data_IF_141444595329
#
_entry.id   IF_141444595329
#
_cell.length_a   1.000
_cell.length_b   1.000
_cell.length_c   1.000
_cell.angle_alpha   90.00
_cell.angle_beta   90.00
_cell.angle_gamma   90.00
#
_symmetry.space_group_name_H-M   'P 1'
#
loop_
_entity.id
_entity.type
_entity.pdbx_description
1 polymer ?
#
# COMPACT_ATOMS: atom_id res chain seq x y z
N UNK A 1 -7.41 -18.09 -2.43
CA UNK A 1 -7.46 -16.72 -1.46
C UNK A 1 -5.64 -16.60 -0.80
N UNK A 2 -5.35 -15.35 -1.43
CA UNK A 2 -3.40 -15.80 -0.73
C UNK A 2 -3.47 -14.54 0.46
N UNK A 3 -3.51 -15.38 1.37
CA UNK A 3 -3.52 -14.87 3.02
C UNK A 3 -2.12 -14.12 3.03
N UNK A 4 -1.61 -13.31 2.95
CA UNK A 4 -0.64 -12.50 3.44
C UNK A 4 0.08 -12.76 4.51
N UNK A 5 0.93 -13.58 5.11
CA UNK A 5 0.95 -13.77 6.23
C UNK A 5 1.94 -13.27 7.17
N UNK A 6 2.21 -11.94 6.88
CA UNK A 6 3.20 -10.92 7.48
C UNK A 6 3.34 -10.34 6.91
N UNK A 7 3.26 -8.40 7.86
CA UNK A 7 3.47 -7.08 7.18
C UNK A 7 4.55 -7.21 6.28
N UNK A 8 5.76 -8.01 6.14
CA UNK A 8 6.60 -7.47 5.51
C UNK A 8 6.25 -8.08 4.13
N UNK A 9 5.93 -8.99 3.60
CA UNK A 9 5.60 -9.53 2.62
C UNK A 9 4.46 -8.39 1.98
N UNK A 10 3.49 -7.87 2.91
CA UNK A 10 2.26 -7.14 1.89
C UNK A 10 3.57 -5.97 1.54
N UNK A 11 4.58 -5.51 2.39
CA UNK A 11 5.29 -4.46 1.68
C UNK A 11 5.73 -5.13 0.16
N UNK A 12 6.50 -6.23 0.29
CA UNK A 12 7.44 -6.53 -0.94
C UNK A 12 6.07 -6.80 -1.99
N UNK A 13 5.19 -7.39 -1.84
CA UNK A 13 3.87 -7.36 -2.86
C UNK A 13 3.60 -5.97 -3.31
N UNK A 14 3.42 -5.17 -2.54
CA UNK A 14 2.92 -3.63 -2.93
C UNK A 14 4.33 -3.30 -3.89
N UNK A 15 4.96 -3.26 -3.55
CA UNK A 15 6.72 -2.83 -4.53
C UNK A 15 6.41 -3.20 -5.50
N UNK A 16 5.99 -4.41 -5.68
CA UNK A 16 6.04 -5.42 -7.29
C UNK A 16 4.86 -4.70 -7.64
N UNK A 17 3.87 -4.65 -7.00
CA UNK A 17 2.43 -3.97 -7.91
C UNK A 17 2.28 -2.89 -8.14
N UNK A 18 3.36 -1.84 -7.35
CA UNK A 18 3.47 -0.41 -7.70
C UNK A 18 4.83 -0.29 -8.92
N UNK A 19 5.92 -1.11 -8.82
CA UNK A 19 6.59 -1.09 -10.38
C UNK A 19 5.49 -1.93 -11.86
N UNK A 20 4.76 -2.34 -11.70
CA UNK A 20 4.06 -2.78 -12.55
C UNK A 20 3.09 -2.10 -12.85
N UNK A 21 2.04 -1.62 -12.16
CA UNK A 21 1.51 -0.43 -12.41
C UNK A 21 1.97 0.95 -13.08
N UNK A 22 3.19 0.98 -12.57
CA UNK A 22 4.11 2.26 -12.91
C UNK A 22 4.45 1.69 -14.66
N UNK A 23 4.79 0.67 -14.24
CA UNK A 23 5.56 0.01 -15.99
C UNK A 23 3.96 -0.05 -17.27
N UNK A 24 3.19 -0.45 -16.74
CA UNK A 24 2.11 -0.73 -17.86
C UNK A 24 1.26 0.66 -18.13
N UNK A 25 1.19 1.63 -17.22
CA UNK A 25 0.19 2.68 -17.47
C UNK A 25 1.17 4.00 -17.65
N UNK A 26 2.95 4.20 -17.44
CA UNK A 26 3.67 4.84 -17.27
C UNK A 26 2.90 6.63 -16.60
N UNK A 27 2.38 5.87 -15.51
CA UNK A 27 1.49 7.25 -14.82
C UNK A 27 2.22 6.49 -12.96
N UNK A 28 2.44 7.63 -12.38
CA UNK A 28 2.91 7.68 -11.26
C UNK A 28 1.80 7.17 -9.82
N UNK A 29 1.84 6.59 -9.22
CA UNK A 29 0.39 6.10 -8.38
C UNK A 29 1.14 7.38 -7.07
N UNK A 30 -0.52 8.60 -7.17
CA UNK A 30 -0.72 9.11 -5.98
C UNK A 30 -0.81 9.04 -4.87
N UNK A 31 -2.02 8.05 -4.29
CA UNK A 31 -2.46 7.69 -3.22
C UNK A 31 -2.93 6.32 -3.17
N UNK A 32 -2.90 5.95 -1.92
CA UNK A 32 -3.60 4.71 -1.63
C UNK A 32 -4.66 4.59 -0.25
N UNK A 33 -5.46 3.68 -0.62
CA UNK A 33 -6.58 3.94 0.62
C UNK A 33 -6.54 2.24 1.03
N UNK A 34 -5.85 2.15 2.43
CA UNK A 34 -6.06 1.19 2.99
C UNK A 34 -7.51 1.04 3.94
N UNK A 35 -8.16 0.03 4.50
CA UNK A 35 -8.55 -0.28 5.74
C UNK A 35 -7.83 -0.21 7.22
N UNK A 36 -8.13 0.22 7.66
CA UNK A 36 -7.65 0.79 9.16
C UNK A 36 -7.38 -0.68 10.06
N UNK A 37 -6.94 -1.78 9.59
CA UNK A 37 -7.06 -3.17 10.36
C UNK A 37 -5.73 -3.04 10.44
N UNK A 38 -4.62 -2.21 11.14
CA UNK A 38 -3.23 -2.04 11.86
C UNK A 38 -2.34 -3.21 11.00
N UNK A 39 -2.92 -3.60 9.93
CA UNK A 39 -1.90 -4.46 9.32
C UNK A 39 -0.46 -3.55 8.65
N UNK A 40 -1.32 -2.15 7.65
CA UNK A 40 -0.21 -1.68 6.89
C UNK A 40 0.73 -0.57 7.97
N UNK A 41 0.59 -0.32 9.37
CA UNK A 41 1.45 0.59 9.66
C UNK A 41 3.01 0.47 9.72
N UNK A 42 3.74 1.12 10.02
CA UNK A 42 4.96 1.06 9.94
C UNK A 42 6.28 1.55 8.58
N UNK A 43 6.72 0.21 8.29
CA UNK A 43 7.41 -0.13 7.18
C UNK A 43 6.94 0.37 5.50
N UNK A 44 5.57 0.14 5.23
CA UNK A 44 4.49 0.48 4.47
C UNK A 44 4.05 2.04 4.17
N UNK A 45 3.77 2.87 5.51
CA UNK A 45 4.30 4.02 5.32
C UNK A 45 5.42 4.99 4.96
N UNK A 46 6.66 4.29 5.29
CA UNK A 46 7.81 4.99 5.17
C UNK A 46 7.64 4.46 3.60
N UNK A 47 7.66 3.40 3.22
CA UNK A 47 7.84 3.29 1.62
C UNK A 47 6.94 4.67 0.55
N UNK A 48 5.60 4.57 0.86
CA UNK A 48 4.75 5.12 0.63
C UNK A 48 5.24 6.42 0.72
N UNK A 49 5.74 7.27 1.53
CA UNK A 49 6.01 8.73 2.00
C UNK A 49 7.42 8.79 0.72
N UNK A 50 8.55 7.82 0.98
CA UNK A 50 9.60 7.82 -0.16
C UNK A 50 9.35 8.07 -1.32
N UNK A 51 8.23 7.13 -2.33
CA UNK A 51 7.71 7.38 -3.19
C UNK A 51 6.68 8.72 -3.88
N UNK A 52 6.08 9.27 -2.65
CA UNK A 52 5.36 10.14 -2.98
C UNK A 52 3.78 10.02 -2.84
N UNK A 53 3.50 8.86 -2.29
CA UNK A 53 2.01 8.21 -2.34
C UNK A 53 1.82 8.58 -0.96
N UNK A 54 0.19 8.94 -1.09
CA UNK A 54 -0.44 9.59 0.28
C UNK A 54 -1.22 7.91 0.68
N UNK A 55 -0.75 7.60 1.90
CA UNK A 55 -1.89 6.51 2.43
C UNK A 55 -2.67 6.84 3.52
N UNK A 56 -4.04 7.02 2.67
CA UNK A 56 -4.98 7.04 3.24
C UNK A 56 -5.33 5.96 4.10
N UNK A 57 -6.07 6.23 5.24
CA UNK A 57 -6.37 5.01 6.19
C UNK A 57 -7.86 5.82 6.56
N UNK A 58 -9.08 4.44 5.83
CA UNK A 58 -10.49 4.80 6.31
C UNK A 58 -10.68 4.62 7.81
N UNK A 59 -11.31 4.83 8.75
CA UNK A 59 -11.80 4.76 9.72
C UNK A 59 -12.70 3.69 9.94
N UNK A 60 -12.64 2.77 11.38
CA UNK A 60 -13.08 1.55 11.13
C UNK A 60 -14.74 1.48 11.25
N UNK A 61 -15.51 0.97 10.51
CA UNK A 61 -16.92 1.39 10.83
C UNK A 61 -17.21 2.40 10.22
N UNK A 62 -17.09 3.33 9.23
CA UNK A 62 -18.46 3.90 8.87
C UNK A 62 -18.22 3.39 7.08
N UNK A 63 -19.73 3.01 7.02
CA UNK A 63 -20.43 2.57 5.29
C UNK A 63 -19.47 3.76 4.72
#
# INVERSE_FOLDING_TARGET
VYALKTKDQVLEKFKEFHALVKRQTGKKLKCVRSDNGGEHCGPFDVYCKQQGIAHEKTPPKTP
#
